data_IF_729416477966
#
_entry.id   IF_729416477966
#
_cell.length_a   1.000
_cell.length_b   1.000
_cell.length_c   1.000
_cell.angle_alpha   90.00
_cell.angle_beta   90.00
_cell.angle_gamma   90.00
#
_symmetry.space_group_name_H-M   'P 1'
#
loop_
_entity.id
_entity.type
_entity.pdbx_description
1 polymer ?
#
# COMPACT_ATOMS: atom_id res chain seq x y z
N UNK A 1 -19.64 -7.97 7.25
CA UNK A 1 -19.64 -6.63 6.54
C UNK A 1 -17.95 -6.44 6.19
N UNK A 2 -17.91 -6.76 4.68
CA UNK A 2 -16.36 -6.80 3.89
C UNK A 2 -15.48 -5.25 3.94
N UNK A 3 -14.81 -5.11 4.26
CA UNK A 3 -14.13 -3.88 4.08
C UNK A 3 -12.77 -3.60 2.81
N UNK A 4 -12.86 -2.85 1.97
CA UNK A 4 -12.20 -2.52 1.06
C UNK A 4 -10.85 -2.47 1.73
N UNK A 5 -9.94 -3.08 0.69
CA UNK A 5 -8.50 -3.26 1.57
C UNK A 5 -7.26 -2.59 0.57
N UNK A 6 -6.84 -1.31 1.11
CA UNK A 6 -5.68 -0.70 0.77
C UNK A 6 -4.21 -1.68 0.84
N UNK A 7 -3.68 -1.58 -0.17
CA UNK A 7 -2.17 -1.48 -0.32
C UNK A 7 -1.44 -0.21 -0.87
N UNK A 8 -0.26 0.04 -0.06
CA UNK A 8 0.43 1.27 -0.49
C UNK A 8 1.43 0.88 -0.60
N UNK A 9 2.34 1.35 -1.54
CA UNK A 9 3.51 1.53 -2.53
C UNK A 9 4.08 2.58 -1.76
N UNK A 10 5.10 2.57 -0.94
CA UNK A 10 5.99 3.28 -0.38
C UNK A 10 5.61 3.82 1.09
N UNK A 11 6.53 4.46 1.71
CA UNK A 11 6.60 4.72 3.40
C UNK A 11 6.77 6.02 3.73
N UNK A 12 6.69 7.01 2.77
CA UNK A 12 6.93 8.36 3.13
C UNK A 12 5.98 9.35 3.35
N UNK A 13 5.84 10.54 3.24
CA UNK A 13 4.56 11.73 4.08
C UNK A 13 3.68 11.61 3.64
N UNK A 14 3.63 11.21 1.92
CA UNK A 14 2.70 11.27 1.44
C UNK A 14 1.60 9.79 1.46
N UNK A 15 2.59 8.79 1.89
CA UNK A 15 1.62 7.54 1.97
C UNK A 15 1.11 7.86 3.36
N UNK A 16 1.57 8.01 4.38
CA UNK A 16 1.32 8.04 5.82
C UNK A 16 0.20 9.11 6.02
N UNK A 17 0.21 10.68 5.04
CA UNK A 17 -1.40 11.12 5.04
C UNK A 17 -2.60 10.54 4.24
N UNK A 18 -2.02 9.48 3.16
CA UNK A 18 -3.12 8.80 2.84
C UNK A 18 -3.60 7.76 3.79
N UNK A 19 -2.92 7.25 4.51
CA UNK A 19 -3.20 6.03 5.27
C UNK A 19 -4.24 6.68 6.68
N UNK A 20 -3.86 7.87 7.03
CA UNK A 20 -4.40 8.75 8.16
C UNK A 20 -5.73 9.17 7.57
N UNK A 21 -6.23 9.17 6.38
CA UNK A 21 -7.27 9.88 5.75
C UNK A 21 -8.27 7.85 5.64
N UNK A 22 -7.62 6.79 5.01
CA UNK A 22 -8.16 5.94 5.14
C UNK A 22 -8.78 5.56 6.38
N UNK A 23 -8.41 5.86 7.21
CA UNK A 23 -8.39 5.24 8.92
C UNK A 23 -9.93 5.89 9.31
N UNK A 24 -9.76 6.41 8.56
CA UNK A 24 -11.44 7.58 9.18
C UNK A 24 -12.58 7.38 8.22
N UNK A 25 -12.69 6.49 7.49
CA UNK A 25 -13.09 5.27 6.44
C UNK A 25 -13.53 4.19 6.80
N UNK A 26 -15.11 4.08 7.66
CA UNK A 26 -15.22 2.83 8.78
C UNK A 26 -15.02 1.64 7.33
N UNK A 27 -15.32 1.78 6.05
CA UNK A 27 -15.64 0.44 5.42
C UNK A 27 -14.19 0.21 4.67
N UNK A 28 -12.53 1.23 5.12
CA UNK A 28 -11.82 1.18 4.16
C UNK A 28 -10.75 0.91 5.20
N UNK A 29 -10.07 0.05 5.12
CA UNK A 29 -8.77 -0.36 5.80
C UNK A 29 -7.22 -0.54 4.64
N UNK A 30 -6.29 -0.11 5.44
CA UNK A 30 -4.82 -0.51 4.89
C UNK A 30 -4.22 -1.67 5.43
N UNK A 31 -4.41 -2.57 4.70
CA UNK A 31 -4.04 -3.98 4.58
C UNK A 31 -2.98 -4.50 4.56
N UNK A 32 -1.98 -3.49 3.94
CA UNK A 32 -0.42 -3.91 3.65
C UNK A 32 0.63 -2.81 2.78
N UNK A 33 1.50 -2.69 3.49
CA UNK A 33 2.36 -1.55 2.42
C UNK A 33 3.65 -2.35 2.49
N UNK A 34 4.15 -2.08 0.90
CA UNK A 34 5.40 -2.14 0.23
C UNK A 34 6.05 -1.34 0.42
N UNK A 35 7.68 -1.56 0.48
CA UNK A 35 8.34 -0.88 0.64
C UNK A 35 10.15 -1.33 0.18
N UNK A 36 10.25 -0.83 -0.52
CA UNK A 36 12.29 -1.78 -0.87
C UNK A 36 12.66 -2.16 0.34
N UNK A 37 12.93 -1.48 1.38
CA UNK A 37 12.98 -1.77 2.93
C UNK A 37 12.18 -2.50 4.02
N UNK A 38 11.95 -3.63 3.88
CA UNK A 38 11.47 -4.58 4.81
C UNK A 38 11.41 -3.42 5.94
N UNK A 39 12.20 -3.22 6.63
CA UNK A 39 12.19 -2.76 7.73
C UNK A 39 11.70 -0.95 7.81
N UNK A 40 11.41 -0.65 6.81
CA UNK A 40 10.71 0.74 6.74
C UNK A 40 9.44 0.40 6.97
N UNK A 41 8.59 -0.55 5.85
CA UNK A 41 7.42 -1.25 5.84
C UNK A 41 7.28 -1.79 7.34
N UNK A 42 7.78 -2.00 7.61
CA UNK A 42 7.29 -2.69 9.42
C UNK A 42 7.12 -1.55 10.14
N UNK A 43 8.21 -0.53 10.34
CA UNK A 43 8.18 0.64 10.43
C UNK A 43 6.87 1.43 10.75
N UNK A 44 6.06 1.64 9.27
CA UNK A 44 5.36 2.18 9.22
C UNK A 44 4.19 1.54 9.39
N UNK A 45 3.82 0.16 9.13
CA UNK A 45 2.88 -0.18 10.03
C UNK A 45 2.44 -0.60 11.46
N UNK A 46 3.38 -0.07 11.93
CA UNK A 46 3.39 -0.12 13.28
C UNK A 46 2.41 1.00 13.91
N UNK A 47 1.60 1.85 13.66
CA UNK A 47 0.42 2.53 13.31
C UNK A 47 -0.98 2.12 12.90
N UNK A 48 -0.34 0.68 12.09
CA UNK A 48 -1.60 0.67 11.66
C UNK A 48 -2.12 -1.02 11.71
N UNK A 49 -2.66 -1.14 13.60
CA UNK A 49 -3.28 -2.66 13.53
C UNK A 49 -3.62 -3.47 12.27
N UNK A 50 -3.03 -4.69 12.38
CA UNK A 50 -3.22 -5.85 11.40
C UNK A 50 -3.18 -5.47 10.02
N UNK A 51 -2.25 -4.48 9.72
CA UNK A 51 -1.51 -4.21 8.48
C UNK A 51 -0.54 -5.39 7.99
N UNK A 52 0.12 -6.05 7.13
CA UNK A 52 1.26 -6.79 6.94
C UNK A 52 2.07 -5.52 6.21
N UNK A 53 3.72 -5.69 6.19
CA UNK A 53 4.90 -5.15 5.40
C UNK A 53 5.54 -6.41 4.45
N UNK A 54 5.73 -5.64 3.27
CA UNK A 54 6.29 -6.54 2.59
C UNK A 54 7.91 -5.59 1.89
N UNK A 55 8.96 -6.22 1.87
CA UNK A 55 10.37 -5.98 1.43
C UNK A 55 10.26 -5.71 0.10
N UNK A 56 9.10 -5.68 -0.76
CA UNK A 56 8.89 -5.32 -2.25
C UNK A 56 7.95 -4.92 -2.88
N UNK A 57 7.91 -4.91 -3.51
CA UNK A 57 6.59 -3.94 -4.55
C UNK A 57 5.80 -5.56 -4.65
N UNK A 58 6.94 -6.02 -5.67
CA UNK A 58 6.14 -7.52 -6.23
C UNK A 58 5.75 -8.35 -5.54
N UNK A 59 6.01 -8.20 -4.01
CA UNK A 59 5.48 -9.17 -3.08
C UNK A 59 4.33 -8.53 -2.67
N UNK A 60 4.48 -7.29 -2.72
CA UNK A 60 2.67 -6.81 -2.47
C UNK A 60 1.94 -6.85 -3.45
N UNK A 61 2.03 -6.91 -4.49
CA UNK A 61 1.41 -6.70 -5.59
C UNK A 61 1.02 -8.14 -6.20
N UNK A 62 1.31 -9.09 -5.52
CA UNK A 62 0.88 -10.48 -5.62
C UNK A 62 -0.15 -11.43 -4.14
N UNK A 63 -0.61 -10.16 -3.11
CA UNK A 63 -1.26 -10.14 -2.21
C UNK A 63 -2.62 -10.65 -3.00
N UNK A 64 -3.46 -11.60 -3.04
CA UNK A 64 -4.52 -11.18 -3.63
C UNK A 64 -5.68 -10.46 -2.73
N UNK A 65 -5.18 -10.82 -1.48
CA UNK A 65 -6.05 -10.18 -0.61
C UNK A 65 -6.47 -8.62 -0.97
N UNK A 66 -5.44 -7.89 -1.62
CA UNK A 66 -5.56 -6.25 -1.62
C UNK A 66 -6.41 -6.05 -2.70
N UNK A 67 -7.45 -5.04 -2.49
CA UNK A 67 -8.40 -4.38 -3.35
C UNK A 67 -7.93 -3.73 -4.55
N UNK A 68 -7.10 -2.32 -3.65
CA UNK A 68 -6.74 -1.91 -4.34
C UNK A 68 -5.50 -1.35 -4.20
N UNK A 69 -4.57 -0.44 -5.15
CA UNK A 69 -3.21 0.11 -4.76
C UNK A 69 -2.77 1.66 -4.64
N UNK A 70 -2.59 2.08 -3.67
CA UNK A 70 -1.81 3.21 -3.95
C UNK A 70 -0.49 3.97 -3.91
N UNK A 71 -0.42 4.14 -4.77
CA UNK A 71 1.15 4.79 -5.20
C UNK A 71 1.72 5.76 -4.60
N UNK A 72 2.66 5.85 -3.80
CA UNK A 72 2.75 6.66 -2.99
C UNK A 72 4.38 7.17 -3.51
N UNK A 73 5.47 6.57 -4.09
CA UNK A 73 6.04 6.35 -4.20
C UNK A 73 6.42 8.16 -5.00
N UNK A 74 8.05 8.54 -5.19
CA UNK A 74 8.50 9.77 -5.44
C UNK A 74 8.37 9.46 -7.41
N UNK A 75 8.21 10.68 -7.81
CA UNK A 75 9.09 10.84 -9.27
C UNK A 75 10.14 10.57 -9.59
N UNK A 76 11.17 9.95 -10.45
CA UNK A 76 10.38 9.22 -11.47
C UNK A 76 9.53 7.94 -11.16
N UNK A 77 9.84 6.60 -10.18
CA UNK A 77 9.51 5.53 -9.93
C UNK A 77 7.51 5.26 -9.49
N UNK A 78 7.20 6.45 -9.73
CA UNK A 78 5.94 6.79 -9.73
C UNK A 78 4.90 5.67 -10.72
N UNK A 79 5.38 6.11 -12.24
CA UNK A 79 4.87 5.52 -13.11
C UNK A 79 5.22 4.36 -13.46
N UNK A 80 6.69 3.75 -13.46
CA UNK A 80 6.71 2.39 -13.32
C UNK A 80 5.75 1.36 -11.81
N UNK A 81 5.61 2.31 -11.33
CA UNK A 81 4.76 1.19 -10.06
C UNK A 81 3.44 1.45 -10.73
N UNK A 82 2.83 2.29 -10.96
CA UNK A 82 1.73 2.64 -11.66
C UNK A 82 1.76 1.31 -12.42
N UNK A 83 1.99 1.25 -13.64
CA UNK A 83 2.32 0.14 -14.30
C UNK A 83 2.08 -1.59 -14.09
N UNK A 84 3.30 -1.66 -12.93
CA UNK A 84 3.38 -2.40 -12.11
C UNK A 84 1.99 -3.15 -11.52
N UNK A 85 1.07 -2.14 -10.96
CA UNK A 85 -0.11 -2.68 -10.21
C UNK A 85 -1.13 -2.86 -11.14
N UNK A 86 -0.62 -2.20 -12.14
CA UNK A 86 -2.13 -2.79 -13.43
C UNK A 86 -1.78 -4.04 -14.03
N UNK A 87 -0.63 -3.99 -14.11
CA UNK A 87 -0.06 -5.66 -14.30
C UNK A 87 -0.66 -6.72 -13.66
N UNK A 88 -0.45 -6.38 -12.42
CA UNK A 88 -1.23 -7.22 -11.29
C UNK A 88 -2.21 -7.55 -11.65
N UNK A 89 -3.14 -6.82 -11.86
CA UNK A 89 -5.10 -6.72 -11.90
C UNK A 89 -5.18 -5.96 -10.93
N UNK A 90 -4.49 -4.73 -10.52
CA UNK A 90 -5.05 -4.20 -9.44
C UNK A 90 -5.41 -2.75 -9.58
N UNK A 91 -6.63 -2.15 -9.42
CA UNK A 91 -6.77 -0.70 -9.64
C UNK A 91 -6.05 0.20 -8.72
N UNK A 92 -5.58 1.24 -9.73
CA UNK A 92 -4.47 2.02 -8.91
C UNK A 92 -5.04 3.45 -8.88
N UNK A 93 -4.90 3.92 -7.32
CA UNK A 93 -4.78 5.51 -7.04
C UNK A 93 -3.90 6.53 -6.63
#
# INVERSE_FOLDING_TARGET
MSQFKWGIIGTGGIARAFATDIALLGDHVVAAVGSRSLEKAENFIKSIPGAKAYGSYDALLNDSHIDAIYVATPHPSHKENVIAALNAGKPVL
#
